data_IF_020550346129
#
_entry.id   IF_020550346129
#
_cell.length_a   1.000
_cell.length_b   1.000
_cell.length_c   1.000
_cell.angle_alpha   90.00
_cell.angle_beta   90.00
_cell.angle_gamma   90.00
#
_symmetry.space_group_name_H-M   'P 1'
#
loop_
_entity.id
_entity.type
_entity.pdbx_description
1 polymer ?
#
# COMPACT_ATOMS: atom_id res chain seq x y z
N UNK A 1 21.22 3.56 -7.72
CA UNK A 1 19.67 3.24 -6.91
C UNK A 1 19.82 1.91 -6.91
N UNK A 2 18.46 1.93 -6.20
CA UNK A 2 18.11 0.12 -5.28
C UNK A 2 17.57 -0.15 -6.78
N UNK A 3 16.94 0.12 -7.68
CA UNK A 3 16.23 -0.32 -8.58
C UNK A 3 16.39 0.94 -9.40
N UNK A 4 16.01 0.18 -11.35
CA UNK A 4 16.04 1.03 -12.10
C UNK A 4 14.86 1.27 -12.34
N UNK A 5 14.36 1.93 -12.12
CA UNK A 5 12.66 2.15 -11.38
C UNK A 5 11.71 2.80 -12.77
N UNK A 6 12.51 3.60 -13.79
CA UNK A 6 11.88 3.98 -14.69
C UNK A 6 11.74 2.59 -15.97
N UNK A 7 12.75 1.91 -15.92
CA UNK A 7 13.15 0.79 -16.27
C UNK A 7 11.96 -0.52 -15.94
N UNK A 8 11.85 -0.65 -14.56
CA UNK A 8 10.83 -1.38 -14.32
C UNK A 8 9.01 -1.04 -14.34
N UNK A 9 8.89 0.51 -14.19
CA UNK A 9 7.29 0.63 -14.73
C UNK A 9 7.61 0.16 -16.09
N UNK A 10 8.43 0.68 -17.09
CA UNK A 10 8.19 -0.02 -18.37
C UNK A 10 7.81 -1.18 -18.47
N UNK A 11 8.58 -2.34 -17.66
CA UNK A 11 8.46 -3.65 -17.70
C UNK A 11 7.05 -4.13 -17.06
N UNK A 12 6.75 -2.68 -16.02
CA UNK A 12 5.56 -3.90 -15.58
C UNK A 12 4.48 -3.47 -16.55
N UNK A 13 3.95 -2.32 -17.10
CA UNK A 13 3.17 -1.67 -18.50
C UNK A 13 2.85 -2.85 -19.67
N UNK A 14 4.57 -3.61 -19.81
CA UNK A 14 4.11 -4.07 -20.78
C UNK A 14 3.79 -5.94 -20.31
N UNK A 15 4.20 -6.32 -19.20
CA UNK A 15 3.57 -6.96 -18.53
C UNK A 15 2.10 -7.39 -18.65
N UNK A 16 1.57 -6.36 -17.31
CA UNK A 16 -0.14 -6.04 -17.62
C UNK A 16 -0.51 -5.99 -18.93
N UNK A 17 -0.41 -5.40 -20.36
CA UNK A 17 -0.56 -5.53 -21.44
C UNK A 17 -0.47 -6.94 -21.97
N UNK A 18 0.18 -7.72 -21.50
CA UNK A 18 0.12 -8.90 -21.54
C UNK A 18 -1.00 -10.04 -20.63
N UNK A 19 -1.44 -9.58 -19.57
CA UNK A 19 -2.05 -10.22 -18.57
C UNK A 19 -3.31 -9.73 -18.98
N UNK A 20 -3.55 -8.02 -19.15
CA UNK A 20 -4.72 -8.04 -20.21
C UNK A 20 -5.24 -8.73 -21.65
N UNK A 21 -4.43 -9.09 -22.14
CA UNK A 21 -4.72 -10.02 -23.26
C UNK A 21 -5.44 -11.30 -22.63
N UNK A 22 -4.41 -11.93 -21.88
CA UNK A 22 -4.81 -13.23 -21.52
C UNK A 22 -6.59 -13.68 -20.12
N UNK A 23 -6.59 -12.41 -19.35
CA UNK A 23 -7.07 -12.41 -18.27
C UNK A 23 -7.76 -10.57 -18.60
N UNK A 24 -8.38 -10.24 -19.32
CA UNK A 24 -9.24 -9.24 -19.66
C UNK A 24 -10.41 -8.55 -18.49
N UNK A 25 -10.76 -9.37 -18.01
CA UNK A 25 -12.00 -9.13 -17.13
C UNK A 25 -11.16 -8.87 -15.49
N UNK A 26 -10.21 -9.59 -15.80
CA UNK A 26 -9.90 -9.40 -14.45
C UNK A 26 -9.02 -7.77 -14.12
N UNK A 27 -8.59 -7.36 -15.53
CA UNK A 27 -7.45 -6.14 -15.77
C UNK A 27 -9.11 -4.92 -15.53
N UNK A 28 -10.09 -5.21 -16.73
CA UNK A 28 -10.94 -4.24 -16.75
C UNK A 28 -11.79 -3.77 -15.29
N UNK A 29 -11.47 -5.13 -14.62
CA UNK A 29 -12.57 -4.87 -12.73
C UNK A 29 -11.29 -4.08 -12.16
N UNK A 30 -10.35 -4.54 -11.74
CA UNK A 30 -9.13 -3.77 -11.09
C UNK A 30 -9.37 -1.92 -11.62
N UNK A 31 -9.29 -2.06 -13.17
CA UNK A 31 -9.26 -0.38 -13.50
C UNK A 31 -10.59 0.10 -13.11
N UNK A 32 -11.90 -0.37 -13.16
CA UNK A 32 -12.99 -0.02 -12.65
C UNK A 32 -12.61 0.70 -11.19
N UNK A 33 -12.36 -0.47 -10.15
CA UNK A 33 -12.34 -0.38 -9.04
C UNK A 33 -11.10 0.79 -8.70
N UNK A 34 -10.13 0.98 -9.24
CA UNK A 34 -8.89 2.04 -9.03
C UNK A 34 -9.51 3.33 -9.70
N UNK A 35 -10.49 3.36 -10.55
CA UNK A 35 -11.17 4.95 -11.03
C UNK A 35 -12.15 5.16 -10.19
N UNK A 36 -12.51 4.25 -8.88
CA UNK A 36 -14.17 4.34 -8.55
C UNK A 36 -13.85 5.96 -7.68
N UNK A 37 -12.65 5.88 -7.26
CA UNK A 37 -12.42 6.89 -6.08
C UNK A 37 -11.99 8.33 -6.25
N UNK A 38 -11.49 8.69 -7.93
CA UNK A 38 -11.97 9.78 -8.03
C UNK A 38 -12.97 10.46 -8.42
N UNK A 39 -14.57 9.36 -9.12
CA UNK A 39 -15.69 9.58 -9.21
C UNK A 39 -16.09 10.06 -7.51
N UNK A 40 -15.73 9.21 -6.29
CA UNK A 40 -16.63 9.69 -5.27
C UNK A 40 -15.99 11.13 -5.29
N UNK A 41 -15.01 11.58 -5.29
CA UNK A 41 -14.17 12.82 -5.54
C UNK A 41 -14.27 14.19 -4.07
N UNK A 42 -14.59 13.31 -2.90
CA UNK A 42 -14.35 14.02 -1.75
C UNK A 42 -12.73 14.25 -1.16
N UNK A 43 -11.76 13.85 -1.96
CA UNK A 43 -10.40 14.04 -1.45
C UNK A 43 -9.75 14.33 -2.80
N UNK A 44 -8.84 15.32 -3.15
CA UNK A 44 -8.51 15.88 -4.26
C UNK A 44 -7.17 14.59 -5.03
N UNK A 45 -6.60 14.51 -5.75
CA UNK A 45 -6.24 13.53 -6.54
C UNK A 45 -4.65 13.32 -5.62
N UNK A 46 -3.91 14.57 -5.23
CA UNK A 46 -2.45 14.37 -4.69
C UNK A 46 -2.79 13.61 -3.23
N UNK A 47 -4.21 13.42 -2.35
CA UNK A 47 -4.22 13.34 -1.26
C UNK A 47 -4.00 11.80 -1.60
N UNK A 48 -5.26 11.30 -2.53
CA UNK A 48 -5.23 9.72 -2.85
C UNK A 48 -4.13 9.25 -3.35
N UNK A 49 -3.18 9.92 -3.91
CA UNK A 49 -1.68 9.29 -3.86
C UNK A 49 -0.96 9.08 -2.81
N UNK A 50 -0.64 10.11 -2.22
CA UNK A 50 -0.13 10.07 -0.89
C UNK A 50 -0.75 8.87 -0.16
N UNK A 51 -2.14 8.68 0.05
CA UNK A 51 -2.50 7.50 0.68
C UNK A 51 -1.81 6.28 -0.05
N UNK A 52 -2.24 5.85 -1.23
CA UNK A 52 -2.08 5.02 -2.18
C UNK A 52 0.07 4.84 -2.19
N UNK A 53 0.68 5.26 -1.65
CA UNK A 53 2.53 5.36 -1.31
C UNK A 53 2.04 4.61 0.04
N UNK A 54 1.47 5.15 0.86
CA UNK A 54 1.75 4.64 2.15
C UNK A 54 0.95 3.39 2.44
N UNK A 55 -0.59 3.15 1.88
CA UNK A 55 -0.60 1.66 1.86
C UNK A 55 0.68 0.97 0.62
N UNK A 56 1.19 1.09 -0.40
CA UNK A 56 2.60 0.97 -1.15
C UNK A 56 3.47 -0.33 -0.39
N UNK A 57 3.71 1.12 0.35
CA UNK A 57 5.35 0.58 1.01
C UNK A 57 4.56 -0.31 2.35
N UNK A 58 3.32 -0.13 2.61
CA UNK A 58 2.99 -1.53 3.83
C UNK A 58 2.56 -2.78 3.33
N UNK A 59 2.44 -2.57 2.21
CA UNK A 59 2.25 -4.11 0.86
C UNK A 59 3.34 -4.54 0.62
N UNK A 60 4.40 -3.59 0.25
CA UNK A 60 5.34 -3.74 -0.01
C UNK A 60 5.51 -4.53 -1.79
N UNK A 61 4.76 -3.44 -2.57
CA UNK A 61 4.78 -3.25 -3.79
C UNK A 61 5.44 -2.51 -4.38
N UNK A 62 6.36 -3.08 -4.95
CA UNK A 62 7.23 -2.22 -5.79
C UNK A 62 6.64 -1.44 -6.71
N UNK A 63 5.78 -2.62 -7.97
CA UNK A 63 4.56 -1.80 -9.08
C UNK A 63 4.04 -0.41 -8.59
N UNK A 64 3.08 -0.74 -7.17
CA UNK A 64 2.41 0.51 -6.84
C UNK A 64 3.40 1.92 -6.35
N UNK A 65 4.17 1.35 -5.72
CA UNK A 65 5.21 2.59 -5.28
C UNK A 65 5.94 3.35 -6.50
N UNK A 66 6.46 2.30 -7.79
CA UNK A 66 6.83 3.56 -9.56
C UNK A 66 5.44 4.19 -9.57
N UNK A 67 4.37 3.69 -9.80
CA UNK A 67 3.30 4.31 -10.50
C UNK A 67 2.27 5.20 -9.73
N UNK A 68 2.37 4.88 -8.31
CA UNK A 68 1.71 5.86 -7.89
C UNK A 68 2.91 7.18 -7.20
N UNK A 69 4.48 7.22 -7.09
CA UNK A 69 5.37 8.41 -6.72
C UNK A 69 5.37 8.75 -8.11
N UNK A 70 4.89 8.27 -9.41
CA UNK A 70 4.81 9.21 -10.71
C UNK A 70 3.56 10.11 -10.35
N UNK A 71 2.81 9.35 -10.01
CA UNK A 71 1.20 10.15 -10.00
C UNK A 71 1.34 11.09 -9.04
N UNK A 72 1.83 10.88 -7.90
CA UNK A 72 1.96 11.83 -6.63
C UNK A 72 2.66 12.91 -7.29
N UNK A 73 3.79 12.99 -7.45
CA UNK A 73 4.64 14.09 -8.42
C UNK A 73 3.49 15.10 -9.58
N UNK A 74 2.90 14.22 -10.33
CA UNK A 74 2.23 14.99 -11.52
C UNK A 74 0.88 15.32 -10.53
N UNK A 75 0.62 15.29 -9.41
CA UNK A 75 -0.46 16.11 -8.81
C UNK A 75 0.00 16.97 -7.52
N UNK A 76 1.21 17.23 -8.14
CA UNK A 76 2.08 18.60 -6.96
C UNK A 76 2.23 18.00 -5.85
N UNK A 77 2.83 16.72 -4.98
CA UNK A 77 2.86 16.37 -4.05
C UNK A 77 4.29 16.74 -3.66
N UNK A 78 4.79 17.59 -3.05
CA UNK A 78 6.28 18.01 -2.45
C UNK A 78 6.70 16.32 -1.64
N UNK A 79 8.39 16.36 -2.12
CA UNK A 79 9.05 15.91 -1.26
C UNK A 79 8.69 15.17 0.16
N UNK A 80 8.45 16.34 0.92
CA UNK A 80 8.10 16.67 2.47
C UNK A 80 6.95 15.84 2.62
N UNK A 81 5.42 16.29 1.42
CA UNK A 81 4.53 15.68 1.83
C UNK A 81 4.58 14.39 1.67
N UNK A 82 5.54 13.54 0.85
CA UNK A 82 5.92 12.17 0.73
C UNK A 82 6.23 11.60 1.42
N UNK A 83 6.80 12.12 2.38
CA UNK A 83 7.70 11.89 3.49
C UNK A 83 7.27 11.55 4.87
N UNK A 84 6.10 12.76 5.14
CA UNK A 84 5.27 12.45 5.67
C UNK A 84 4.09 11.61 5.76
N UNK A 85 3.63 11.54 4.45
CA UNK A 85 2.87 10.33 4.39
C UNK A 85 3.44 8.98 4.30
N UNK A 86 4.69 9.02 4.42
CA UNK A 86 5.31 7.46 4.52
C UNK A 86 5.42 7.75 6.05
N UNK A 87 5.94 8.68 6.59
CA UNK A 87 5.82 8.95 8.17
C UNK A 87 4.31 8.04 8.50
N UNK A 88 3.35 8.43 8.63
CA UNK A 88 2.39 7.96 9.20
C UNK A 88 1.66 6.53 8.54
N UNK A 89 2.62 6.05 7.45
CA UNK A 89 2.38 4.56 7.53
C UNK A 89 3.27 3.78 8.31
N UNK A 90 4.57 4.11 8.47
CA UNK A 90 5.94 3.78 9.54
C UNK A 90 5.15 3.42 10.96
N UNK A 91 4.29 4.81 11.95
CA UNK A 91 3.94 4.75 12.92
C UNK A 91 2.71 3.94 13.07
N UNK A 92 1.52 3.97 11.71
CA UNK A 92 0.33 2.90 11.76
C UNK A 92 0.75 1.70 11.60
N UNK A 93 1.83 0.85 11.27
CA UNK A 93 2.38 -0.38 11.41
C UNK A 93 3.44 -0.33 12.51
N UNK A 94 3.98 0.40 13.15
CA UNK A 94 4.53 0.32 14.32
C UNK A 94 3.53 0.25 15.54
N UNK A 95 2.02 1.03 15.48
CA UNK A 95 0.85 0.73 16.12
C UNK A 95 0.46 -0.50 15.97
N UNK A 96 -0.18 -0.96 15.03
CA UNK A 96 -0.74 -2.40 14.86
C UNK A 96 0.44 -3.61 15.49
N UNK A 97 1.75 -3.43 15.27
CA UNK A 97 2.31 -4.40 15.92
C UNK A 97 2.15 -3.98 17.71
N UNK A 98 2.62 -3.21 18.04
CA UNK A 98 2.52 -2.74 19.55
C UNK A 98 0.94 -3.31 20.18
N UNK A 99 -0.04 -2.93 19.37
CA UNK A 99 -1.80 -3.22 20.11
C UNK A 99 -1.73 -4.61 19.52
N UNK A 100 -1.11 -5.53 18.77
CA UNK A 100 -1.76 -6.77 18.20
C UNK A 100 -0.81 -7.32 19.47
N UNK A 101 0.48 -7.16 19.75
CA UNK A 101 1.17 -8.14 21.15
C UNK A 101 0.26 -8.24 22.43
N UNK A 102 -0.23 -6.95 22.32
CA UNK A 102 -0.96 -7.82 23.87
C UNK A 102 -1.99 -9.13 23.63
N UNK A 103 -2.41 -9.48 22.84
CA UNK A 103 -2.79 -10.87 22.24
C UNK A 103 -1.96 -12.14 22.75
N UNK A 104 -0.28 -11.89 22.99
CA UNK A 104 0.46 -12.83 23.38
C UNK A 104 0.12 -12.79 24.80
N UNK A 105 -0.12 -11.70 25.20
CA UNK A 105 0.03 -11.76 26.94
C UNK A 105 -0.87 -12.31 27.28
N UNK A 106 -2.25 -12.03 26.33
CA UNK A 106 -3.53 -12.85 26.68
C UNK A 106 -3.17 -14.15 26.78
N UNK A 107 -2.37 -14.93 25.33
CA UNK A 107 -2.19 -16.34 25.62
C UNK A 107 -1.00 -16.69 26.33
N UNK A 108 -0.55 -15.92 26.47
CA UNK A 108 0.41 -16.19 28.24
C UNK A 108 -0.45 -16.56 29.21
N UNK A 109 -1.40 -15.90 29.88
CA UNK A 109 -2.33 -16.11 31.08
C UNK A 109 -2.81 -17.20 31.04
N UNK A 110 -3.95 -17.50 29.69
CA UNK A 110 -4.17 -18.36 29.11
C UNK A 110 -3.66 -19.68 29.60
N UNK A 111 -2.02 -20.13 29.06
CA UNK A 111 -1.74 -21.23 29.00
C UNK A 111 -0.91 -21.32 30.75
N UNK A 112 -0.12 -20.16 31.52
CA UNK A 112 0.09 -20.45 32.75
C UNK A 112 -1.08 -20.63 33.11
N UNK A 113 -2.61 -20.10 33.25
CA UNK A 113 -3.52 -20.96 34.35
C UNK A 113 -3.91 -22.20 34.04
N UNK A 114 -3.91 -22.79 32.18
CA UNK A 114 -4.03 -24.15 31.83
C UNK A 114 -2.83 -25.23 33.07
N UNK A 115 -1.58 -24.66 33.13
CA UNK A 115 -0.33 -25.43 33.38
C UNK A 115 0.02 -25.69 35.10
N UNK A 116 -0.93 -24.42 35.76
CA UNK A 116 -1.56 -24.42 37.08
C UNK A 116 -2.34 -25.35 37.49
N UNK A 117 -3.86 -25.46 36.43
CA UNK A 117 -4.69 -25.87 36.64
C UNK A 117 -4.70 -28.02 36.74
N UNK A 118 -3.22 -27.96 36.01
CA UNK A 118 -2.80 -29.33 35.63
C UNK A 118 -2.38 -29.78 36.59
#
# INVERSE_FOLDING_TARGET
MMLDWNEYHKQIGGRLTELMKLSPDTVRGYRTLSDANAKTGHLDARTRELISLAVAVTTHCDGCIVVHTEAALKAGASREEISEALGVAVAMNAGAALIYSTRVLDAVDAKTAQTQSA
#
